data_IF_717498840983
#
_entry.id   IF_717498840983
#
_cell.length_a   1.000
_cell.length_b   1.000
_cell.length_c   1.000
_cell.angle_alpha   90.00
_cell.angle_beta   90.00
_cell.angle_gamma   90.00
#
_symmetry.space_group_name_H-M   'P 1'
#
loop_
_entity.id
_entity.type
_entity.pdbx_description
1 polymer ?
#
# COMPACT_ATOMS: atom_id res chain seq x y z
N UNK A 1 16.71 6.29 11.02
CA UNK A 1 15.99 7.34 10.00
C UNK A 1 15.71 5.80 9.04
N UNK A 2 14.36 5.37 8.68
CA UNK A 2 14.67 4.02 7.94
C UNK A 2 14.13 3.71 6.86
N UNK A 3 14.36 3.23 5.71
CA UNK A 3 13.89 3.09 4.00
C UNK A 3 12.63 3.19 3.95
N UNK A 4 12.25 3.31 3.05
CA UNK A 4 10.66 2.71 2.37
C UNK A 4 10.44 1.21 1.88
N UNK A 5 9.46 0.63 1.61
CA UNK A 5 9.88 -0.18 1.10
C UNK A 5 8.53 0.05 0.31
N UNK A 6 8.33 -1.31 -0.95
CA UNK A 6 7.14 -1.64 -1.68
C UNK A 6 6.80 -2.65 -1.91
N UNK A 7 5.74 -3.30 -2.32
CA UNK A 7 5.46 -4.69 -2.48
C UNK A 7 5.18 -5.39 -4.58
N UNK A 8 6.50 -5.99 -4.40
CA UNK A 8 6.47 -5.97 -6.41
C UNK A 8 6.48 -7.62 -6.43
N UNK A 9 5.34 -7.61 -7.29
CA UNK A 9 5.01 -9.22 -8.35
C UNK A 9 5.63 -8.80 -9.38
N UNK A 10 6.54 -10.02 -9.63
CA UNK A 10 7.92 -10.31 -10.26
C UNK A 10 7.02 -11.05 -11.64
N UNK A 11 5.93 -12.23 -11.20
CA UNK A 11 5.44 -12.47 -12.07
C UNK A 11 4.45 -12.09 -13.59
N UNK A 12 3.87 -10.74 -12.58
CA UNK A 12 2.52 -9.76 -13.59
C UNK A 12 3.32 -8.44 -13.53
N UNK A 13 4.38 -7.96 -12.92
CA UNK A 13 4.92 -6.87 -13.24
C UNK A 13 3.96 -5.60 -12.40
N UNK A 14 3.30 -5.69 -11.63
CA UNK A 14 2.79 -4.86 -10.89
C UNK A 14 3.30 -4.53 -9.31
N UNK A 15 2.78 -3.55 -8.69
CA UNK A 15 3.49 -3.06 -7.45
C UNK A 15 2.25 -2.26 -7.02
N UNK A 16 2.34 -2.35 -5.47
CA UNK A 16 1.85 -1.99 -4.16
C UNK A 16 2.65 -0.77 -3.55
N UNK A 17 2.66 0.68 -3.98
CA UNK A 17 3.22 1.89 -3.51
C UNK A 17 2.32 1.78 -2.05
N UNK A 18 3.76 2.64 -1.09
CA UNK A 18 3.04 3.06 0.28
C UNK A 18 3.20 4.20 0.51
N UNK A 19 3.43 5.33 -0.28
CA UNK A 19 4.18 6.81 -0.30
C UNK A 19 2.78 7.49 0.14
N UNK A 20 1.85 7.44 -0.05
CA UNK A 20 0.23 7.80 0.48
C UNK A 20 -0.54 7.03 1.85
N UNK A 21 0.07 6.10 1.78
CA UNK A 21 -0.28 5.33 3.09
C UNK A 21 0.29 5.33 4.23
N UNK A 22 -0.82 5.32 5.58
CA UNK A 22 -0.16 5.59 6.69
C UNK A 22 1.24 4.68 7.26
N UNK A 23 1.81 3.99 6.58
CA UNK A 23 3.14 3.02 7.04
C UNK A 23 3.85 2.81 5.31
N UNK A 24 5.24 3.15 5.40
CA UNK A 24 6.04 2.24 4.37
C UNK A 24 7.23 1.89 4.74
N UNK A 25 7.89 1.80 5.71
CA UNK A 25 9.16 1.33 6.57
C UNK A 25 8.96 0.06 6.74
N UNK A 26 9.47 -0.93 7.00
CA UNK A 26 9.45 -2.39 7.62
C UNK A 26 8.31 -2.45 8.69
N UNK A 27 9.29 -2.02 9.82
CA UNK A 27 8.42 -1.59 11.45
C UNK A 27 6.86 -0.88 11.23
N UNK A 28 7.22 0.24 10.59
CA UNK A 28 5.38 0.31 10.20
C UNK A 28 4.54 -0.47 9.39
N UNK A 29 4.71 -1.28 8.18
CA UNK A 29 4.45 -1.45 7.56
C UNK A 29 3.68 -3.34 8.68
N UNK A 30 4.76 -3.60 9.54
CA UNK A 30 3.71 -5.13 10.29
C UNK A 30 3.13 -4.86 11.08
N UNK A 31 2.77 -2.99 11.24
CA UNK A 31 1.94 -3.02 12.79
C UNK A 31 1.25 -2.18 12.58
N UNK A 32 0.99 -1.73 11.30
CA UNK A 32 -0.23 -0.88 10.50
C UNK A 32 -1.02 -1.91 9.77
N UNK A 33 -2.33 -1.65 10.52
CA UNK A 33 -3.47 -2.88 9.76
C UNK A 33 -4.04 -2.54 8.69
N UNK A 34 -3.95 -1.17 8.10
CA UNK A 34 -4.29 -1.17 6.54
C UNK A 34 -3.43 -1.22 5.90
N UNK A 35 -1.72 -0.74 5.69
CA UNK A 35 -0.97 -1.92 5.25
C UNK A 35 -0.76 -3.48 5.05
N UNK A 36 -1.16 -3.83 6.12
CA UNK A 36 -0.70 -4.97 6.48
C UNK A 36 -2.46 -6.05 5.64
N UNK A 37 -3.53 -5.17 5.81
CA UNK A 37 -4.65 -5.99 4.75
C UNK A 37 -4.82 -5.74 3.10
N UNK A 38 -4.23 -4.77 3.15
CA UNK A 38 -3.60 -4.50 1.83
C UNK A 38 -2.64 -5.62 1.25
N UNK A 39 -1.43 -5.43 1.81
CA UNK A 39 -0.58 -6.44 1.61
C UNK A 39 -0.68 -8.05 2.10
N UNK A 40 -1.84 -8.65 2.70
CA UNK A 40 -2.20 -9.90 3.04
C UNK A 40 -3.71 -10.37 1.68
N UNK A 41 -3.99 -9.01 1.70
CA UNK A 41 -5.25 -9.74 0.48
C UNK A 41 -4.67 -9.40 -0.90
N UNK A 42 -3.47 -8.87 -1.58
CA UNK A 42 -2.43 -8.76 -2.62
C UNK A 42 -2.07 -10.43 -2.35
N UNK A 43 -1.69 -10.79 -1.30
CA UNK A 43 -0.59 -12.09 -1.31
C UNK A 43 -1.47 -13.24 -1.47
N UNK A 44 -2.90 -13.12 -1.07
CA UNK A 44 -4.16 -14.01 -1.23
C UNK A 44 -4.34 -13.88 -2.89
N UNK A 45 -4.59 -12.73 -3.30
CA UNK A 45 -5.01 -12.89 -4.52
C UNK A 45 -3.84 -13.51 -5.78
N UNK A 46 -2.91 -13.77 -5.33
CA UNK A 46 -1.89 -13.51 -6.45
C UNK A 46 -0.79 -14.85 -5.83
N UNK A 47 -1.47 -16.42 -4.93
CA UNK A 47 -1.19 -16.75 -4.30
C UNK A 47 -0.09 -18.25 -5.73
N UNK A 48 0.78 -17.71 -5.17
CA UNK A 48 1.90 -18.85 -6.31
C UNK A 48 3.15 -17.75 -6.98
N UNK A 49 1.92 -16.53 -7.39
CA UNK A 49 3.46 -15.44 -7.56
C UNK A 49 4.92 -15.46 -6.74
N UNK A 50 5.57 -14.71 -7.37
CA UNK A 50 6.80 -14.14 -6.78
C UNK A 50 6.64 -12.48 -6.65
N UNK A 51 6.34 -12.91 -5.57
CA UNK A 51 5.99 -11.57 -4.68
C UNK A 51 6.97 -11.32 -3.57
N UNK A 52 7.65 -9.98 -3.47
CA UNK A 52 8.49 -9.61 -2.63
C UNK A 52 8.42 -7.77 -2.47
N UNK A 53 9.10 -7.31 -0.73
CA UNK A 53 9.60 -6.52 -0.32
C UNK A 53 10.36 -5.96 -1.18
N UNK A 54 10.55 -4.67 -1.73
CA UNK A 54 11.54 -4.19 -2.23
C UNK A 54 12.16 -2.72 -1.18
N UNK A 55 13.06 -1.94 -1.22
CA UNK A 55 13.61 -0.75 -0.85
C UNK A 55 13.21 -0.06 -1.96
N UNK A 56 12.58 0.79 -1.78
CA UNK A 56 11.59 1.83 -2.88
C UNK A 56 12.73 1.78 -3.63
N UNK A 57 14.04 2.68 -3.65
CA UNK A 57 15.23 3.07 -4.48
C UNK A 57 15.45 2.07 -5.16
N UNK A 58 15.59 0.78 -5.41
CA UNK A 58 15.80 0.11 -6.21
C UNK A 58 14.66 -0.34 -6.93
N UNK A 59 13.86 -0.33 -6.90
CA UNK A 59 12.39 -0.67 -7.92
C UNK A 59 13.29 -0.10 -9.49
N UNK A 60 13.41 -1.06 -10.33
CA UNK A 60 13.30 -0.63 -11.89
C UNK A 60 12.15 -0.17 -12.35
N UNK A 61 11.96 0.25 -13.85
CA UNK A 61 11.06 0.90 -14.46
C UNK A 61 10.44 -0.15 -14.78
N UNK A 62 9.01 0.01 -15.37
CA UNK A 62 8.03 -0.76 -15.69
C UNK A 62 7.28 -1.71 -15.07
N UNK A 63 6.84 -1.66 -13.70
CA UNK A 63 5.98 -2.22 -13.31
C UNK A 63 4.64 -1.55 -13.27
N UNK A 64 3.61 -1.84 -13.09
CA UNK A 64 2.43 -0.52 -13.34
C UNK A 64 1.89 -1.19 -11.77
N UNK A 65 1.73 0.71 -11.47
CA UNK A 65 1.09 0.26 -10.09
C UNK A 65 -0.40 0.11 -9.64
N UNK A 66 -0.68 -0.87 -9.21
CA UNK A 66 -2.15 -1.78 -8.62
C UNK A 66 -2.57 -1.35 -7.65
N UNK A 67 -2.23 -0.35 -6.74
CA UNK A 67 -2.48 -0.01 -5.28
C UNK A 67 -4.30 0.43 -5.45
N UNK A 68 -4.08 1.03 -5.73
CA UNK A 68 -5.81 1.79 -6.11
C UNK A 68 -6.60 0.82 -5.88
N UNK A 69 -6.85 0.14 -7.27
CA UNK A 69 -6.83 -0.94 -7.40
C UNK A 69 -7.26 -2.17 -6.34
N UNK A 70 -6.63 -2.18 -5.50
CA UNK A 70 -6.47 -3.23 -4.27
C UNK A 70 -6.89 -2.65 -3.15
N UNK A 71 -7.18 -1.29 -3.06
CA UNK A 71 -7.54 -0.57 -2.00
C UNK A 71 -9.07 -0.59 -2.50
N UNK A 72 -9.78 -0.39 -3.66
CA UNK A 72 -10.60 -0.18 -4.12
C UNK A 72 -11.66 -1.46 -3.94
N UNK A 73 -11.14 -2.63 -4.29
CA UNK A 73 -11.33 -3.67 -3.71
C UNK A 73 -11.57 -4.30 -1.98
N UNK A 74 -10.48 -3.46 -1.61
CA UNK A 74 -10.79 -4.07 0.17
C UNK A 74 -11.98 -3.18 0.55
N UNK A 75 -12.03 -1.89 -0.24
CA UNK A 75 -13.51 -1.13 0.51
C UNK A 75 -14.78 -1.39 -0.18
N UNK A 76 -14.65 -2.32 -1.31
CA UNK A 76 -16.11 -3.19 -1.61
C UNK A 76 -16.06 -3.90 -0.89
N UNK A 77 -15.11 -4.84 -0.45
CA UNK A 77 -15.65 -5.78 0.60
C UNK A 77 -15.58 -5.54 2.24
N UNK A 78 -15.07 -4.24 2.50
CA UNK A 78 -16.03 -4.03 3.92
C UNK A 78 -14.72 -4.26 4.68
N UNK A 79 -13.44 -4.36 4.24
CA UNK A 79 -12.44 -4.57 5.32
C UNK A 79 -11.84 -2.99 5.31
N UNK A 80 -11.75 -2.69 4.31
CA UNK A 80 -11.38 -0.98 4.90
C UNK A 80 -12.45 0.01 4.56
N UNK A 81 -12.18 0.99 5.34
CA UNK A 81 -12.89 1.95 5.00
C UNK A 81 -12.09 3.42 4.55
N UNK A 82 -12.84 4.20 3.46
CA UNK A 82 -11.87 5.90 2.73
C UNK A 82 -12.89 6.88 3.50
N UNK A 83 -11.41 7.49 4.57
CA UNK A 83 -12.00 8.61 5.02
C UNK A 83 -11.61 9.99 4.21
N UNK A 84 -11.11 9.82 3.10
CA UNK A 84 -10.55 10.90 2.22
C UNK A 84 -9.23 11.22 2.80
N UNK A 85 -8.82 12.77 2.43
CA UNK A 85 -7.37 12.77 2.10
C UNK A 85 -7.01 13.84 2.77
N UNK A 86 -5.91 13.90 3.64
CA UNK A 86 -5.34 14.43 4.81
C UNK A 86 -3.74 15.09 3.70
N UNK A 87 -4.53 16.32 3.39
CA UNK A 87 -3.32 17.52 2.96
C UNK A 87 -2.62 17.93 4.39
N UNK A 88 -0.70 17.65 4.38
CA UNK A 88 0.06 18.05 4.81
C UNK A 88 0.34 19.57 4.90
N UNK A 89 0.08 19.80 3.13
CA UNK A 89 0.67 21.17 2.80
C UNK A 89 -0.06 21.72 1.56
N UNK A 90 -1.11 22.56 1.94
CA UNK A 90 -2.19 23.55 1.09
C UNK A 90 -1.07 23.78 -0.42
N UNK A 91 -0.31 24.06 -0.28
CA UNK A 91 0.72 24.84 -1.31
C UNK A 91 1.13 23.37 -1.95
N UNK A 92 1.52 22.34 -1.61
CA UNK A 92 1.90 21.63 -2.43
C UNK A 92 1.51 20.02 -2.32
N UNK A 93 0.20 19.82 -2.80
CA UNK A 93 -1.06 19.16 -2.81
C UNK A 93 -1.03 17.78 -3.48
N UNK A 94 0.51 17.13 -3.47
CA UNK A 94 0.98 16.04 -3.36
C UNK A 94 1.96 15.51 -2.50
N UNK A 95 1.72 16.32 -0.87
CA UNK A 95 2.30 15.84 -0.25
C UNK A 95 0.85 15.42 1.02
N UNK A 96 0.63 14.45 0.74
CA UNK A 96 -0.89 14.24 1.30
C UNK A 96 -0.52 12.27 1.84
N UNK A 97 -1.73 11.92 3.01
CA UNK A 97 -2.22 10.89 2.99
C UNK A 97 -3.43 10.45 2.82
N UNK A 98 -3.99 9.31 2.39
CA UNK A 98 -5.22 9.16 2.30
C UNK A 98 -5.84 8.17 3.52
N UNK A 99 -6.83 8.79 4.02
CA UNK A 99 -7.10 8.48 5.55
C UNK A 99 -8.21 6.74 5.27
N UNK A 100 -7.16 5.63 5.09
CA UNK A 100 -8.19 4.42 4.91
C UNK A 100 -8.11 4.26 6.75
N UNK A 101 -8.71 3.20 7.00
CA UNK A 101 -8.93 2.67 8.12
C UNK A 101 -9.70 1.41 8.12
N UNK A 102 -8.83 0.64 8.94
CA UNK A 102 -9.75 -1.24 8.85
C UNK A 102 -10.39 -1.20 9.81
N UNK A 103 -12.23 -1.72 9.27
CA UNK A 103 -12.85 -1.69 9.96
C UNK A 103 -13.05 -2.88 11.13
N UNK A 104 -12.32 -3.60 11.24
CA UNK A 104 -12.12 -4.97 12.29
C UNK A 104 -11.28 -4.50 13.41
N UNK A 105 -10.40 -2.91 13.04
CA UNK A 105 -9.53 -2.73 14.54
C UNK A 105 -10.17 -1.65 15.41
N UNK A 106 -11.68 -1.44 15.38
CA UNK A 106 -12.65 -0.42 15.79
C UNK A 106 -12.82 -1.07 17.30
#
# INVERSE_FOLDING_TARGET
MGQNYVLINKSKKELIGFTHLPAGKARELAGNPVTAAITTWYLLQNSGDNILFVEEERIEEGFADVTNDVIEMLIQNGILQDNGIEVFDEDEPNIYMRRLENNWMK
#
